data_IF_115715607561
#
_entry.id   IF_115715607561
#
_cell.length_a   1.000
_cell.length_b   1.000
_cell.length_c   1.000
_cell.angle_alpha   90.00
_cell.angle_beta   90.00
_cell.angle_gamma   90.00
#
_symmetry.space_group_name_H-M   'P 1'
#
loop_
_entity.id
_entity.type
_entity.pdbx_description
1 polymer ?
#
# COMPACT_ATOMS: atom_id res chain seq x y z
N UNK A 1 -0.66 11.20 -4.44
CA UNK A 1 0.24 10.09 -3.71
C UNK A 1 1.87 10.52 -3.49
N UNK A 2 1.99 11.49 -2.50
CA UNK A 2 3.68 12.42 -2.52
C UNK A 2 4.52 11.13 -1.65
N UNK A 3 3.41 10.85 -0.53
CA UNK A 3 4.45 9.93 0.66
C UNK A 3 4.26 7.99 -0.06
N UNK A 4 4.15 7.90 -1.25
CA UNK A 4 3.91 6.76 -1.66
C UNK A 4 2.54 5.61 -1.44
N UNK A 5 2.43 4.48 -1.58
CA UNK A 5 1.64 3.91 -1.13
C UNK A 5 1.77 3.85 0.35
N UNK A 6 0.07 4.14 0.95
CA UNK A 6 -0.70 3.71 2.26
C UNK A 6 -1.28 2.71 2.51
N UNK A 7 -1.63 1.73 3.42
CA UNK A 7 -2.22 0.81 3.61
C UNK A 7 -3.61 0.89 4.20
N UNK A 8 -4.19 1.58 3.32
CA UNK A 8 -5.78 2.10 3.65
C UNK A 8 -6.63 1.33 3.62
N UNK A 9 -6.78 -0.14 2.92
CA UNK A 9 -6.81 -1.27 2.73
C UNK A 9 -6.52 -2.35 3.00
N UNK A 10 -7.15 -3.85 3.22
CA UNK A 10 -6.86 -4.91 3.03
C UNK A 10 -5.42 -5.41 1.86
N UNK A 11 -6.12 -4.69 0.74
CA UNK A 11 -5.26 -5.17 -0.45
C UNK A 11 -3.96 -4.36 0.00
N UNK A 12 -3.76 -3.30 0.34
CA UNK A 12 -2.09 -2.67 0.68
C UNK A 12 -1.42 -3.82 1.33
N UNK A 13 -1.69 -4.61 2.51
CA UNK A 13 -1.39 -4.98 3.50
C UNK A 13 -0.41 -5.57 3.14
N UNK A 14 0.03 -5.93 2.15
CA UNK A 14 1.04 -7.57 1.39
C UNK A 14 2.18 -6.41 0.99
N UNK A 15 1.82 -4.99 0.77
CA UNK A 15 3.32 -4.04 0.83
C UNK A 15 3.38 -3.21 1.40
N UNK A 16 3.36 -3.49 2.93
CA UNK A 16 3.22 -2.74 3.69
C UNK A 16 5.23 -2.76 4.07
N UNK A 17 5.98 -1.86 4.04
CA UNK A 17 7.61 -2.23 4.26
C UNK A 17 7.96 -2.40 2.47
N UNK A 18 7.53 -3.32 1.78
CA UNK A 18 7.40 -4.46 1.02
C UNK A 18 7.17 -3.28 -0.52
N UNK A 19 7.32 -2.56 -0.74
CA UNK A 19 7.56 -2.00 -2.44
C UNK A 19 8.28 -0.87 -2.62
N UNK A 20 8.80 -1.15 -3.54
CA UNK A 20 9.82 -0.73 -4.42
C UNK A 20 9.41 0.92 -4.75
N UNK A 21 9.77 1.89 -5.02
CA UNK A 21 9.86 3.00 -6.38
C UNK A 21 11.50 3.24 -7.49
N UNK A 22 10.55 3.63 -8.13
CA UNK A 22 11.80 3.83 -9.55
C UNK A 22 11.16 5.01 -10.01
N UNK A 23 12.23 6.42 -10.02
CA UNK A 23 11.44 7.96 -10.47
C UNK A 23 11.63 7.57 -11.90
N UNK A 24 10.76 8.43 -12.53
CA UNK A 24 11.02 8.49 -14.55
C UNK A 24 12.28 9.14 -14.86
N UNK A 25 12.42 8.37 -15.70
CA UNK A 25 13.83 8.31 -16.82
C UNK A 25 13.83 9.05 -18.19
N UNK A 26 12.49 8.69 -18.47
CA UNK A 26 12.13 9.35 -19.42
C UNK A 26 11.36 8.23 -20.01
N UNK A 27 11.49 7.82 -21.74
CA UNK A 27 10.79 6.90 -22.81
C UNK A 27 11.58 5.68 -22.58
N UNK A 28 11.16 4.42 -22.37
CA UNK A 28 12.46 3.58 -22.86
C UNK A 28 12.30 3.34 -24.39
N UNK A 29 13.51 2.93 -24.71
CA UNK A 29 13.93 2.90 -26.50
C UNK A 29 15.67 2.58 -26.35
N UNK A 30 16.26 2.06 -27.83
CA UNK A 30 17.39 1.89 -27.90
C UNK A 30 18.48 3.22 -27.40
N UNK A 31 18.24 4.26 -26.87
CA UNK A 31 18.68 5.58 -26.30
C UNK A 31 18.75 5.58 -24.82
N UNK A 32 17.72 4.67 -24.06
CA UNK A 32 18.00 4.16 -22.77
C UNK A 32 17.86 2.45 -22.38
N UNK A 33 18.49 1.40 -23.16
CA UNK A 33 18.61 -0.05 -22.99
C UNK A 33 18.52 0.18 -20.97
N UNK A 34 19.87 0.44 -20.77
CA UNK A 34 20.52 0.29 -19.40
C UNK A 34 19.43 0.54 -18.27
N UNK A 35 18.20 1.46 -18.66
CA UNK A 35 17.35 1.13 -17.77
C UNK A 35 16.88 0.18 -17.12
N UNK A 36 17.10 -0.99 -17.48
CA UNK A 36 16.26 -1.97 -17.32
C UNK A 36 17.30 -3.06 -16.12
N UNK A 37 18.65 -2.23 -16.16
CA UNK A 37 19.27 -2.59 -15.45
C UNK A 37 18.97 -1.85 -13.24
N UNK A 38 18.73 -0.41 -13.85
CA UNK A 38 18.27 -0.02 -12.62
C UNK A 38 16.98 -0.36 -12.28
N UNK A 39 15.90 -0.20 -12.98
CA UNK A 39 14.71 -1.05 -12.65
C UNK A 39 14.65 -1.94 -11.62
N UNK A 40 15.91 -3.25 -12.34
CA UNK A 40 16.31 -4.50 -11.45
C UNK A 40 16.77 -4.09 -10.10
N UNK A 41 17.77 -3.08 -10.28
CA UNK A 41 18.39 -2.70 -8.76
C UNK A 41 17.26 -2.00 -7.92
N UNK A 42 16.05 -1.38 -8.32
CA UNK A 42 15.18 -0.32 -7.63
C UNK A 42 14.11 -2.01 -7.02
N UNK A 43 14.08 -2.73 -8.15
CA UNK A 43 13.13 -3.52 -7.19
C UNK A 43 13.82 -4.31 -6.18
N UNK A 44 14.90 -4.13 -6.72
CA UNK A 44 15.53 -5.29 -5.49
C UNK A 44 15.45 -6.80 -5.67
N UNK A 45 15.95 -7.38 -4.49
CA UNK A 45 15.83 -8.94 -4.23
C UNK A 45 14.48 -9.69 -3.60
N UNK A 46 13.74 -8.69 -2.45
CA UNK A 46 12.80 -8.92 -1.64
C UNK A 46 11.46 -8.76 -2.34
N UNK A 47 11.15 -7.58 -2.75
CA UNK A 47 10.15 -7.12 -3.05
C UNK A 47 9.27 -7.66 -4.81
N UNK A 48 8.34 -7.80 -4.52
CA UNK A 48 7.12 -8.20 -5.68
C UNK A 48 6.34 -7.24 -6.65
N UNK A 49 6.48 -6.01 -6.03
CA UNK A 49 6.00 -4.81 -6.76
C UNK A 49 6.87 -3.26 -6.56
N UNK A 50 6.32 -2.53 -7.27
CA UNK A 50 7.24 -1.77 -7.52
C UNK A 50 6.38 -0.31 -8.32
N UNK A 51 6.09 1.31 -7.69
CA UNK A 51 5.85 1.99 -8.11
C UNK A 51 6.41 2.43 -9.08
N UNK A 52 6.71 2.77 -10.09
CA UNK A 52 6.91 4.20 -11.53
C UNK A 52 6.63 5.13 -11.10
N UNK A 53 7.13 5.63 -10.18
CA UNK A 53 6.54 7.48 -10.27
C UNK A 53 6.20 7.91 -11.69
N UNK A 54 5.34 8.83 -11.91
CA UNK A 54 4.78 8.85 -13.28
C UNK A 54 4.56 8.41 -14.41
N UNK A 55 5.01 6.84 -14.19
CA UNK A 55 4.66 5.73 -14.82
C UNK A 55 3.67 5.04 -14.80
N UNK A 56 3.54 3.97 -13.58
CA UNK A 56 2.74 3.10 -13.15
C UNK A 56 3.18 2.28 -12.54
N UNK A 57 2.72 0.90 -12.68
CA UNK A 57 2.33 0.14 -11.59
C UNK A 57 3.51 -1.28 -12.11
N UNK A 58 4.29 -2.17 -11.14
CA UNK A 58 5.49 -3.25 -11.86
C UNK A 58 5.02 -4.50 -10.70
N UNK A 59 4.96 -5.17 -11.17
CA UNK A 59 5.15 -6.57 -10.23
C UNK A 59 5.57 -7.97 -10.99
N UNK A 60 6.49 -8.99 -10.09
CA UNK A 60 6.87 -10.02 -10.13
C UNK A 60 6.68 -10.80 -9.85
N UNK A 61 6.50 -12.17 -9.70
CA UNK A 61 5.95 -13.40 -8.95
C UNK A 61 6.75 -14.40 -9.91
N UNK A 62 7.09 -16.04 -9.09
CA UNK A 62 7.71 -17.15 -9.76
C UNK A 62 6.67 -17.84 -10.62
N UNK A 63 5.53 -17.11 -10.66
CA UNK A 63 4.63 -17.85 -11.80
C UNK A 63 3.80 -16.27 -12.79
N UNK A 64 2.96 -16.55 -13.30
CA UNK A 64 2.03 -15.03 -14.04
C UNK A 64 1.24 -15.03 -12.98
N UNK A 65 0.51 -16.45 -12.55
CA UNK A 65 -0.52 -15.92 -11.65
C UNK A 65 -0.41 -15.52 -10.63
N UNK A 66 0.54 -15.41 -9.45
CA UNK A 66 1.26 -14.79 -8.92
C UNK A 66 1.79 -13.49 -8.77
N UNK A 67 2.22 -13.29 -10.25
CA UNK A 67 2.22 -11.84 -10.49
C UNK A 67 1.59 -10.62 -11.02
N UNK A 68 0.38 -11.53 -11.63
CA UNK A 68 -1.22 -11.07 -11.54
C UNK A 68 -1.63 -10.77 -10.07
N UNK A 69 -1.74 -11.50 -9.35
CA UNK A 69 -2.36 -11.55 -7.96
C UNK A 69 -1.56 -10.02 -7.38
N UNK A 70 -0.55 -10.34 -7.32
CA UNK A 70 0.49 -8.93 -6.98
C UNK A 70 0.32 -7.69 -7.58
N UNK A 71 -0.28 -7.71 -8.91
CA UNK A 71 -0.76 -6.55 -9.43
C UNK A 71 -1.99 -6.11 -9.72
N UNK A 72 -3.05 -7.08 -9.42
CA UNK A 72 -4.71 -7.06 -8.94
C UNK A 72 -4.67 -6.29 -7.55
N UNK A 73 -4.06 -6.75 -6.94
CA UNK A 73 -3.91 -6.34 -4.99
C UNK A 73 -3.28 -4.52 -5.13
N UNK A 74 -2.17 -4.56 -5.44
CA UNK A 74 -1.49 -2.92 -5.66
C UNK A 74 -2.28 -2.33 -7.01
N UNK A 75 -2.71 -2.82 -7.54
CA UNK A 75 -4.09 -1.69 -8.70
C UNK A 75 -5.59 -1.26 -7.15
N UNK A 76 -5.50 -2.26 -6.84
CA UNK A 76 -6.82 -1.83 -5.98
C UNK A 76 -6.62 -0.99 -4.60
N UNK A 77 -5.19 -1.53 -4.16
CA UNK A 77 -4.84 -0.69 -2.97
C UNK A 77 -4.66 0.96 -3.47
N UNK A 78 -3.81 1.49 -4.75
CA UNK A 78 -3.77 2.10 -5.34
C UNK A 78 -5.02 3.22 -5.50
N UNK A 79 -5.99 2.49 -6.39
CA UNK A 79 -7.56 3.38 -6.26
C UNK A 79 -8.07 3.32 -5.20
N UNK A 80 -8.38 2.82 -4.11
CA UNK A 80 -9.15 3.17 -2.93
C UNK A 80 -8.24 4.43 -2.22
N UNK A 81 -6.74 3.93 -2.31
CA UNK A 81 -6.36 5.15 -1.45
C UNK A 81 -6.44 6.60 -2.58
N UNK A 82 -6.99 6.40 -4.11
CA UNK A 82 -7.14 7.67 -4.40
C UNK A 82 -8.14 8.48 -4.27
N UNK A 83 -9.72 7.51 -4.08
CA UNK A 83 -10.54 7.56 -3.79
C UNK A 83 -10.72 8.20 -2.61
N UNK A 84 -10.05 7.86 -1.23
CA UNK A 84 -9.53 8.29 0.21
C UNK A 84 -8.84 9.54 0.26
N UNK A 85 -7.85 9.81 -0.73
CA UNK A 85 -7.84 10.98 -0.37
C UNK A 85 -7.87 11.81 -1.47
N UNK A 86 -9.27 11.93 -2.16
CA UNK A 86 -9.80 12.66 -2.99
C UNK A 86 -11.21 13.07 -2.37
N UNK A 87 -11.27 12.55 -1.42
CA UNK A 87 -12.98 13.09 -0.68
C UNK A 87 -12.36 13.49 0.41
N UNK A 88 -13.01 15.03 0.36
CA UNK A 88 -12.62 15.71 2.29
C UNK A 88 -13.12 15.37 2.91
N UNK A 89 -11.84 15.45 4.05
CA UNK A 89 -12.28 14.82 5.44
C UNK A 89 -11.88 13.94 6.21
N UNK A 90 -11.62 13.74 6.97
CA UNK A 90 -10.71 12.94 8.01
C UNK A 90 -10.87 11.18 7.63
N UNK A 91 -10.72 10.07 7.25
CA UNK A 91 -10.42 9.23 6.76
C UNK A 91 -10.20 8.37 8.12
N UNK A 92 -10.74 6.72 8.73
CA UNK A 92 -9.86 6.13 9.74
C UNK A 92 -8.60 5.69 9.24
N UNK A 93 -7.60 6.35 9.80
CA UNK A 93 -5.96 5.68 9.65
C UNK A 93 -6.08 4.32 10.73
N UNK A 94 -5.88 3.37 10.84
CA UNK A 94 -5.41 2.22 10.98
C UNK A 94 -4.58 2.45 12.34
N UNK A 95 -4.66 2.21 13.71
CA UNK A 95 -4.02 3.07 14.60
C UNK A 95 -2.86 1.97 14.71
N UNK A 96 -1.59 2.88 14.77
CA UNK A 96 -0.53 2.16 15.14
C UNK A 96 -0.11 1.24 16.47
N UNK A 97 -1.53 1.08 17.63
CA UNK A 97 -1.81 0.62 18.58
C UNK A 97 -2.18 -0.75 18.36
N UNK A 98 -0.78 -1.84 18.70
CA UNK A 98 -1.72 -3.27 18.47
C UNK A 98 -3.06 -2.98 19.11
N UNK A 99 -4.19 -3.79 18.69
CA UNK A 99 -5.07 -4.22 19.34
C UNK A 99 -4.75 -4.89 20.66
N UNK A 100 -5.43 -4.33 22.01
CA UNK A 100 -5.56 -4.67 23.15
C UNK A 100 -5.30 -6.05 23.19
N UNK A 101 -4.93 -6.85 23.45
CA UNK A 101 -4.87 -8.45 23.48
C UNK A 101 -6.26 -9.18 24.54
N UNK A 102 -7.00 -10.04 23.47
CA UNK A 102 -8.08 -10.67 23.25
C UNK A 102 -8.11 -10.89 24.94
N UNK A 103 -8.89 -10.86 25.71
CA UNK A 103 -8.75 -11.49 27.07
C UNK A 103 -9.66 -12.54 26.87
N UNK A 104 -8.86 -13.63 27.71
CA UNK A 104 -9.55 -14.78 27.76
C UNK A 104 -10.86 -15.32 27.42
N UNK A 105 -11.44 -15.73 26.24
CA UNK A 105 -12.73 -15.74 26.27
C UNK A 105 -13.67 -14.88 25.21
N UNK A 106 -12.78 -13.95 24.70
CA UNK A 106 -13.19 -12.75 24.14
C UNK A 106 -13.44 -13.35 22.47
N UNK A 107 -14.68 -13.41 21.93
CA UNK A 107 -14.70 -13.64 20.46
C UNK A 107 -14.36 -12.26 19.37
N UNK A 108 -13.35 -12.76 18.64
CA UNK A 108 -13.82 -11.87 17.37
C UNK A 108 -14.78 -11.14 16.92
N UNK A 109 -15.86 -12.22 16.63
CA UNK A 109 -17.33 -12.19 16.35
C UNK A 109 -18.11 -10.54 17.32
N UNK A 110 -17.98 -10.77 17.96
CA UNK A 110 -18.31 -10.52 18.94
C UNK A 110 -18.06 -8.41 19.13
N UNK A 111 -16.63 -8.26 18.11
CA UNK A 111 -16.02 -6.63 18.35
C UNK A 111 -16.55 -5.94 16.81
N UNK A 112 -17.32 -7.02 15.78
CA UNK A 112 -17.28 -6.16 14.72
C UNK A 112 -19.19 -5.05 14.77
N UNK A 113 -19.65 -5.42 15.76
CA UNK A 113 -20.93 -4.69 15.72
C UNK A 113 -20.98 -3.47 16.72
N UNK A 114 -19.91 -3.00 17.30
CA UNK A 114 -19.87 -2.02 18.32
C UNK A 114 -19.03 -0.25 17.84
N UNK A 115 -18.29 -0.94 16.57
CA UNK A 115 -17.30 0.97 16.64
C UNK A 115 -18.18 1.50 15.32
N UNK A 116 -19.05 2.46 15.34
CA UNK A 116 -20.04 3.42 14.89
C UNK A 116 -19.21 4.50 16.03
N UNK A 117 -17.80 5.09 15.62
CA UNK A 117 -17.79 6.03 17.01
C UNK A 117 -18.08 7.40 16.65
N UNK A 118 -18.71 7.71 17.92
CA UNK A 118 -19.36 9.21 17.89
C UNK A 118 -18.04 10.37 18.44
N UNK A 119 -18.62 11.63 18.09
CA UNK A 119 -17.91 12.72 17.69
C UNK A 119 -16.87 12.62 19.12
N UNK A 120 -15.75 12.98 18.85
CA UNK A 120 -14.73 13.67 19.94
C UNK A 120 -12.91 13.50 20.14
N UNK A 121 -12.39 13.45 18.68
CA UNK A 121 -10.44 12.63 20.06
C UNK A 121 -10.34 13.88 18.87
N UNK A 122 -10.13 15.19 19.26
CA UNK A 122 -8.79 16.39 19.00
C UNK A 122 -7.10 15.43 19.93
N UNK A 123 -6.13 15.54 19.44
CA UNK A 123 -5.16 15.39 19.69
C UNK A 123 -4.54 13.64 19.94
N UNK A 124 -4.30 13.25 18.21
CA UNK A 124 -3.73 12.26 18.32
C UNK A 124 -2.14 12.45 17.93
N UNK A 125 -0.80 12.09 18.13
CA UNK A 125 0.21 12.98 17.10
C UNK A 125 0.02 11.94 15.94
N UNK A 126 0.39 12.48 14.81
CA UNK A 126 0.66 11.81 13.36
C UNK A 126 2.15 11.04 13.45
N UNK A 127 1.97 9.64 13.06
CA UNK A 127 3.08 9.00 12.82
C UNK A 127 4.00 9.44 11.58
N UNK A 128 5.17 10.51 12.11
CA UNK A 128 6.12 10.73 11.26
C UNK A 128 6.60 9.48 10.67
#
# INVERSE_FOLDING_TARGET
MADGLQVHNIFGLGFHNRISYHEFEGASGDHNISERDRLAESLGSSNKAMIMRNHGLLTVGETVAEAFVWMYRLDRACQVQAMVQGTPGRFVTPSCRPPNPLSKGQRISSMVLEHVVPESLSSLPSCG
#
